data_IF_731012783086
#
_entry.id   IF_731012783086
#
_cell.length_a   1.000
_cell.length_b   1.000
_cell.length_c   1.000
_cell.angle_alpha   90.00
_cell.angle_beta   90.00
_cell.angle_gamma   90.00
#
_symmetry.space_group_name_H-M   'P 1'
#
loop_
_entity.id
_entity.type
_entity.pdbx_description
1 polymer ?
#
# COMPACT_ATOMS: atom_id res chain seq x y z
N UNK A 1 -0.37 -11.76 -5.68
CA UNK A 1 0.27 -10.72 -6.80
C UNK A 1 -0.22 -9.29 -6.62
N UNK A 2 -1.25 -9.79 -7.71
CA UNK A 2 -2.10 -8.21 -8.05
C UNK A 2 -2.42 -7.44 -6.73
N UNK A 3 -3.56 -8.01 -5.28
CA UNK A 3 -3.62 -7.08 -4.67
C UNK A 3 -2.39 -6.71 -3.59
N UNK A 4 -1.33 -7.68 -3.79
CA UNK A 4 0.15 -7.53 -2.91
C UNK A 4 0.54 -5.59 -4.49
N UNK A 5 0.65 -5.85 -5.11
CA UNK A 5 0.98 -4.51 -6.09
C UNK A 5 -0.16 -3.02 -5.83
N UNK A 6 -1.52 -4.07 -5.98
CA UNK A 6 -2.29 -2.59 -5.90
C UNK A 6 -2.81 -1.91 -4.17
N UNK A 7 -2.02 -3.09 -3.41
CA UNK A 7 -2.09 -2.57 -2.22
C UNK A 7 -1.00 -1.17 -1.75
N UNK A 8 0.07 -1.67 -2.88
CA UNK A 8 1.73 -0.78 -2.47
C UNK A 8 0.82 0.74 -2.98
N UNK A 9 0.57 0.73 -4.20
CA UNK A 9 0.11 1.58 -4.94
C UNK A 9 -0.89 2.50 -4.25
N UNK A 10 -2.05 1.94 -3.26
CA UNK A 10 -2.62 2.64 -2.69
C UNK A 10 -2.03 3.28 -1.22
N UNK A 11 -0.95 2.49 -1.03
CA UNK A 11 -0.03 2.84 0.37
C UNK A 11 0.62 3.94 0.46
N UNK A 12 1.24 4.40 -1.19
CA UNK A 12 1.82 5.48 -1.32
C UNK A 12 1.06 7.02 -1.81
N UNK A 13 -0.06 6.27 -1.79
CA UNK A 13 -0.52 6.75 -2.99
C UNK A 13 -0.33 7.58 -4.30
N UNK A 14 0.01 6.78 -5.27
CA UNK A 14 0.92 6.88 -6.42
C UNK A 14 -0.53 6.95 -7.31
N UNK A 15 -0.47 7.95 -8.16
CA UNK A 15 -1.50 8.39 -8.93
C UNK A 15 -1.15 7.62 -10.44
N UNK A 16 -2.32 6.42 -10.24
CA UNK A 16 -1.90 5.49 -11.29
C UNK A 16 -3.33 4.80 -11.74
N UNK A 17 -3.27 5.21 -13.47
CA UNK A 17 -4.28 4.36 -13.78
C UNK A 17 -4.55 3.23 -14.61
N UNK A 18 -5.21 2.01 -14.38
CA UNK A 18 -4.59 0.78 -14.69
C UNK A 18 -5.85 0.43 -16.16
N UNK A 19 -5.19 -0.47 -16.66
CA UNK A 19 -6.06 -1.37 -17.83
C UNK A 19 -5.50 -2.82 -17.13
N UNK A 20 -6.94 -3.86 -18.06
CA UNK A 20 -6.71 -5.43 -17.69
C UNK A 20 -6.78 -5.89 -18.95
N UNK A 21 -5.53 -6.44 -19.59
CA UNK A 21 -5.57 -7.27 -20.63
C UNK A 21 -5.35 -8.36 -20.26
N UNK A 22 -6.00 -9.46 -20.38
CA UNK A 22 -5.87 -11.29 -20.20
C UNK A 22 -5.88 -11.63 -21.75
N UNK A 23 -5.29 -12.69 -21.33
CA UNK A 23 -4.62 -13.17 -23.26
C UNK A 23 -4.87 -15.05 -22.82
N UNK A 24 -4.96 -15.66 -23.93
CA UNK A 24 -4.63 -17.19 -23.57
C UNK A 24 -4.53 -17.64 -25.42
N UNK A 25 -5.07 -17.85 -26.20
CA UNK A 25 -5.21 -17.85 -27.71
C UNK A 25 -5.50 -16.78 -28.43
N UNK A 26 -6.13 -15.89 -27.85
CA UNK A 26 -5.94 -14.68 -28.47
C UNK A 26 -6.37 -13.54 -27.11
N UNK A 27 -5.74 -12.15 -27.03
CA UNK A 27 -5.68 -11.32 -26.15
C UNK A 27 -6.81 -10.68 -26.25
N UNK A 28 -7.63 -9.81 -25.03
CA UNK A 28 -8.38 -9.31 -25.10
C UNK A 28 -8.64 -8.23 -23.76
N UNK A 29 -9.24 -6.99 -23.97
CA UNK A 29 -9.50 -6.12 -23.17
C UNK A 29 -10.45 -6.62 -22.01
N UNK A 30 -10.14 -7.09 -20.80
CA UNK A 30 -11.09 -7.40 -19.71
C UNK A 30 -11.75 -6.49 -19.00
N UNK A 31 -10.59 -4.74 -19.02
CA UNK A 31 -10.98 -3.26 -18.22
C UNK A 31 -10.33 -2.56 -18.61
N UNK A 32 -11.25 -1.80 -19.13
CA UNK A 32 -10.09 0.01 -20.06
C UNK A 32 -9.97 0.36 -19.02
N UNK A 33 -8.60 1.16 -18.95
CA UNK A 33 -7.67 1.28 -18.26
C UNK A 33 -8.55 3.57 -17.40
N UNK A 34 -8.54 3.23 -16.30
CA UNK A 34 -9.51 3.53 -15.40
C UNK A 34 -8.54 3.80 -14.42
N UNK A 35 -9.15 5.27 -12.72
CA UNK A 35 -8.64 5.28 -12.09
C UNK A 35 -8.67 4.21 -10.91
N UNK A 36 -10.26 3.84 -11.45
CA UNK A 36 -10.96 2.90 -9.78
C UNK A 36 -10.72 1.85 -10.13
N UNK A 37 -9.37 1.53 -9.25
CA UNK A 37 -8.69 0.29 -9.01
C UNK A 37 -9.63 -0.97 -8.65
N UNK A 38 -10.54 -0.70 -8.19
CA UNK A 38 -11.55 -1.91 -7.16
C UNK A 38 -11.91 -2.65 -8.12
N UNK A 39 -12.66 -1.75 -9.19
CA UNK A 39 -12.89 -2.91 -10.38
C UNK A 39 -12.78 -3.88 -10.90
N UNK A 40 -10.91 -3.94 -10.88
CA UNK A 40 -10.09 -5.03 -11.20
C UNK A 40 -10.49 -6.22 -10.26
N UNK A 41 -10.50 -6.22 -9.05
CA UNK A 41 -10.42 -7.15 -8.16
C UNK A 41 -11.00 -8.10 -8.71
N UNK A 42 -12.36 -7.75 -9.15
CA UNK A 42 -13.83 -8.53 -8.95
C UNK A 42 -13.46 -9.35 -11.29
N UNK A 43 -12.45 -8.89 -11.45
CA UNK A 43 -11.70 -9.14 -13.24
C UNK A 43 -10.97 -10.07 -12.74
N UNK A 44 -9.98 -10.27 -11.94
CA UNK A 44 -8.94 -10.93 -11.60
C UNK A 44 -9.28 -12.14 -10.93
N UNK A 45 -9.93 -12.34 -10.02
CA UNK A 45 -10.95 -13.19 -9.16
C UNK A 45 -11.73 -14.30 -9.88
N UNK A 46 -12.23 -13.45 -11.03
CA UNK A 46 -13.03 -14.35 -11.97
C UNK A 46 -12.12 -15.21 -12.98
N UNK A 47 -10.37 -14.89 -13.26
CA UNK A 47 -9.52 -15.34 -14.12
C UNK A 47 -9.13 -16.96 -13.76
N UNK A 48 -9.78 -17.67 -15.02
CA UNK A 48 -9.00 -18.92 -15.18
C UNK A 48 -7.83 -19.15 -16.46
N UNK A 49 -6.72 -20.02 -15.73
CA UNK A 49 -6.23 -20.10 -16.77
C UNK A 49 -6.52 -21.66 -17.90
N UNK A 50 -6.50 -21.42 -19.20
CA UNK A 50 -6.95 -21.80 -20.27
C UNK A 50 -6.04 -21.45 -21.65
N UNK A 51 -5.85 -22.78 -22.33
CA UNK A 51 -5.48 -22.19 -24.17
C UNK A 51 -3.98 -22.03 -24.03
N UNK A 52 -3.67 -21.58 -25.11
CA UNK A 52 -2.09 -21.24 -25.87
C UNK A 52 -1.84 -20.09 -25.04
N UNK A 53 -0.17 -19.54 -25.93
CA UNK A 53 -0.55 -17.93 -25.06
C UNK A 53 0.56 -16.92 -26.29
N UNK A 54 -0.95 -16.49 -26.23
CA UNK A 54 -0.78 -15.02 -27.52
C UNK A 54 -0.33 -13.66 -26.84
N UNK A 55 0.98 -13.71 -26.80
CA UNK A 55 2.23 -12.91 -25.57
C UNK A 55 2.30 -11.70 -26.52
N UNK A 56 2.83 -11.79 -27.77
CA UNK A 56 2.90 -10.23 -28.49
C UNK A 56 1.85 -9.31 -29.20
N UNK A 57 0.40 -10.26 -28.79
CA UNK A 57 -0.56 -9.84 -29.44
C UNK A 57 -1.59 -8.74 -28.39
N UNK A 58 -0.95 -9.44 -27.12
CA UNK A 58 -1.68 -9.31 -25.72
C UNK A 58 -0.85 -7.96 -25.63
N UNK A 59 0.17 -7.57 -26.02
CA UNK A 59 1.34 -6.28 -25.44
C UNK A 59 1.24 -5.42 -26.79
N UNK A 60 1.28 -5.97 -27.88
CA UNK A 60 0.30 -4.82 -29.00
C UNK A 60 -0.90 -4.31 -28.18
N UNK A 61 -1.87 -5.03 -28.11
CA UNK A 61 -3.47 -4.16 -27.79
C UNK A 61 -3.03 -3.43 -27.00
N UNK A 62 -2.22 -3.88 -25.48
CA UNK A 62 -1.85 -3.28 -24.51
C UNK A 62 -1.66 -1.67 -24.80
N UNK A 63 -0.44 -1.69 -25.72
CA UNK A 63 0.36 -0.80 -26.57
C UNK A 63 -0.84 0.49 -27.16
N UNK A 64 -2.00 -0.27 -27.48
CA UNK A 64 -2.56 0.22 -28.56
C UNK A 64 -3.55 1.09 -26.82
N UNK A 65 -3.92 0.52 -26.23
CA UNK A 65 -4.99 1.07 -25.33
C UNK A 65 -4.29 2.16 -24.49
N UNK A 66 -3.36 2.51 -24.11
CA UNK A 66 -1.82 3.28 -23.69
C UNK A 66 -1.67 4.13 -24.42
N UNK A 67 -1.45 4.18 -25.74
CA UNK A 67 -1.71 4.87 -26.85
C UNK A 67 -2.91 6.05 -27.11
N UNK A 68 -3.82 5.32 -26.87
CA UNK A 68 -5.76 5.98 -27.26
C UNK A 68 -5.79 6.87 -25.69
N UNK A 69 -4.95 6.20 -24.70
CA UNK A 69 -5.83 6.59 -23.42
C UNK A 69 -4.20 8.19 -23.42
N UNK A 70 -3.18 8.04 -23.86
CA UNK A 70 -2.01 9.18 -23.72
C UNK A 70 -2.52 10.33 -24.67
N UNK A 71 -3.47 10.06 -25.23
CA UNK A 71 -4.41 11.22 -25.63
C UNK A 71 -5.08 12.17 -24.91
N UNK A 72 -5.55 11.38 -23.88
CA UNK A 72 -6.42 12.53 -22.19
C UNK A 72 -5.33 12.85 -21.70
N UNK A 73 -4.23 12.05 -21.28
CA UNK A 73 -3.12 12.14 -20.47
C UNK A 73 -1.63 12.26 -20.94
N UNK A 74 -1.19 13.46 -21.67
CA UNK A 74 0.24 13.60 -22.76
C UNK A 74 1.30 12.93 -21.57
N UNK A 75 1.59 13.91 -20.40
CA UNK A 75 2.51 13.46 -19.54
C UNK A 75 2.72 12.43 -18.99
N UNK A 76 1.32 11.46 -19.02
CA UNK A 76 1.71 10.16 -18.28
C UNK A 76 2.92 9.40 -18.67
N UNK A 77 3.32 8.86 -18.44
CA UNK A 77 4.30 7.25 -18.40
C UNK A 77 3.93 6.24 -18.52
N UNK A 78 3.89 5.60 -19.74
CA UNK A 78 3.55 4.33 -20.03
C UNK A 78 3.93 3.59 -19.23
N UNK A 79 3.05 2.06 -19.20
CA UNK A 79 3.86 1.27 -18.39
C UNK A 79 2.76 -0.22 -19.08
N UNK A 80 3.76 -1.02 -18.97
CA UNK A 80 3.24 -2.79 -19.03
C UNK A 80 3.23 -3.51 -18.13
N UNK A 81 2.69 -4.26 -17.38
CA UNK A 81 2.99 -5.53 -16.12
C UNK A 81 3.01 -6.50 -16.85
N UNK A 82 3.66 -7.52 -17.46
CA UNK A 82 3.38 -8.24 -17.94
C UNK A 82 3.81 -9.92 -17.10
N UNK A 83 3.09 -10.40 -16.58
CA UNK A 83 3.10 -11.52 -16.20
C UNK A 83 2.27 -12.97 -17.03
N UNK A 84 3.76 -13.77 -16.84
CA UNK A 84 3.49 -15.38 -17.88
C UNK A 84 4.17 -16.22 -17.16
N UNK A 85 3.59 -17.68 -17.35
CA UNK A 85 4.47 -18.48 -17.58
C UNK A 85 4.74 -18.68 -18.44
N UNK A 86 4.73 -18.84 -19.62
CA UNK A 86 4.97 -19.22 -20.75
C UNK A 86 5.41 -18.65 -21.80
N UNK A 87 6.40 -19.19 -22.59
CA UNK A 87 6.44 -18.37 -24.38
C UNK A 87 5.23 -18.44 -25.09
N UNK A 88 5.46 -17.59 -26.19
CA UNK A 88 4.62 -16.97 -27.12
C UNK A 88 3.97 -18.19 -27.90
N UNK A 89 3.18 -18.77 -28.22
CA UNK A 89 2.72 -19.72 -29.02
C UNK A 89 1.68 -19.51 -30.03
N UNK A 90 0.83 -18.77 -30.18
CA UNK A 90 -0.52 -18.45 -30.56
C UNK A 90 -0.22 -16.77 -31.14
N UNK A 91 0.61 -15.81 -30.59
CA UNK A 91 0.25 -14.72 -31.32
C UNK A 91 -0.23 -14.41 -33.28
N UNK A 92 -0.60 -13.53 -33.47
CA UNK A 92 -0.41 -13.35 -34.83
C UNK A 92 0.57 -12.67 -35.56
N UNK A 93 0.61 -11.38 -34.37
CA UNK A 93 2.02 -10.27 -34.57
C UNK A 93 3.59 -10.97 -34.73
N UNK A 94 4.03 -10.13 -35.03
CA UNK A 94 5.84 -10.63 -34.62
C UNK A 94 6.07 -9.77 -33.50
N UNK A 95 6.71 -10.43 -33.08
CA UNK A 95 7.75 -9.63 -31.57
C UNK A 95 8.38 -8.76 -32.08
N UNK A 96 8.96 -8.84 -33.45
CA UNK A 96 10.00 -7.60 -33.67
C UNK A 96 9.24 -6.50 -33.82
N UNK A 97 8.03 -6.74 -34.29
CA UNK A 97 6.90 -5.44 -35.02
C UNK A 97 6.43 -4.77 -33.19
N UNK A 98 6.12 -5.54 -32.66
CA UNK A 98 5.59 -5.04 -31.72
C UNK A 98 6.41 -4.48 -30.66
N UNK A 99 7.78 -4.97 -30.18
CA UNK A 99 8.78 -4.33 -29.99
C UNK A 99 9.55 -3.01 -30.65
N UNK A 100 9.10 -2.78 -31.38
CA UNK A 100 9.82 -1.82 -32.90
C UNK A 100 8.67 -0.86 -31.99
N UNK A 101 7.23 -1.06 -32.24
CA UNK A 101 6.16 0.21 -31.84
C UNK A 101 6.24 0.42 -30.32
N UNK A 102 6.32 -0.58 -29.55
CA UNK A 102 6.50 -0.26 -27.93
C UNK A 102 7.60 0.92 -27.64
N UNK A 103 9.16 1.13 -28.38
CA UNK A 103 10.19 1.27 -28.77
C UNK A 103 9.61 2.85 -28.55
N UNK A 104 9.04 3.39 -30.31
CA UNK A 104 8.52 4.05 -30.54
C UNK A 104 7.50 4.90 -29.87
N UNK A 105 6.58 4.16 -29.15
CA UNK A 105 5.42 4.93 -28.16
C UNK A 105 6.38 4.90 -26.69
N UNK A 106 7.54 4.97 -26.39
CA UNK A 106 7.92 4.94 -24.75
C UNK A 106 7.78 3.90 -24.02
N UNK A 107 6.78 2.82 -24.16
CA UNK A 107 6.03 2.03 -23.67
C UNK A 107 7.13 1.04 -22.95
N UNK A 108 7.37 1.20 -21.11
CA UNK A 108 8.09 0.49 -20.51
C UNK A 108 7.63 -1.06 -20.35
N UNK A 109 8.10 -2.36 -20.46
CA UNK A 109 7.68 -3.58 -19.96
C UNK A 109 8.03 -4.22 -19.23
N UNK A 110 8.21 -4.45 -18.05
CA UNK A 110 8.51 -5.06 -16.31
C UNK A 110 7.83 -6.29 -16.38
N UNK A 111 8.23 -7.57 -16.34
CA UNK A 111 7.50 -8.75 -16.69
C UNK A 111 7.88 -9.44 -15.10
N UNK A 112 7.23 -10.34 -15.08
CA UNK A 112 6.83 -11.38 -14.23
C UNK A 112 6.71 -12.39 -14.99
N UNK A 113 7.99 -13.56 -14.97
CA UNK A 113 8.09 -15.33 -15.60
C UNK A 113 7.98 -15.77 -14.56
N UNK A 114 6.87 -16.52 -14.41
CA UNK A 114 6.74 -17.47 -13.55
C UNK A 114 6.94 -19.08 -13.93
N UNK A 115 7.35 -19.88 -12.87
CA UNK A 115 7.56 -21.06 -13.74
C UNK A 115 9.25 -21.47 -13.61
N UNK A 116 9.73 -22.51 -13.94
CA UNK A 116 11.14 -22.88 -14.18
C UNK A 116 11.91 -22.24 -15.30
N UNK A 117 11.43 -22.37 -16.51
CA UNK A 117 11.58 -21.80 -17.64
C UNK A 117 12.10 -20.37 -17.61
N UNK A 118 13.48 -19.92 -18.22
CA UNK A 118 13.57 -19.04 -18.82
C UNK A 118 13.17 -18.27 -19.97
N UNK A 119 11.98 -17.51 -19.81
CA UNK A 119 11.58 -16.99 -21.22
C UNK A 119 12.24 -15.75 -21.70
N UNK A 120 12.68 -15.86 -22.62
CA UNK A 120 13.17 -15.13 -23.18
C UNK A 120 12.99 -13.84 -23.99
N UNK A 121 11.63 -14.26 -24.54
CA UNK A 121 11.09 -13.00 -25.24
C UNK A 121 10.58 -12.36 -24.07
N UNK A 122 10.16 -12.79 -23.09
CA UNK A 122 9.96 -11.38 -21.83
C UNK A 122 11.11 -10.58 -21.39
N UNK A 123 11.84 -11.08 -21.51
CA UNK A 123 13.61 -11.00 -21.33
C UNK A 123 13.81 -9.62 -22.07
N UNK A 124 13.96 -10.35 -23.54
CA UNK A 124 14.13 -9.63 -24.50
C UNK A 124 13.23 -8.27 -24.07
N UNK A 125 11.66 -8.26 -24.46
CA UNK A 125 11.65 -7.14 -24.52
C UNK A 125 11.58 -5.92 -23.43
N UNK A 126 11.56 -6.48 -22.36
CA UNK A 126 11.91 -5.84 -21.12
C UNK A 126 12.97 -5.00 -20.77
N UNK A 127 14.33 -5.76 -21.37
CA UNK A 127 15.32 -5.10 -22.09
C UNK A 127 15.33 -3.56 -22.86
N UNK A 128 14.93 -4.25 -23.80
CA UNK A 128 14.62 -3.02 -24.95
C UNK A 128 13.92 -1.63 -24.70
N UNK A 129 12.88 -2.21 -23.29
CA UNK A 129 11.88 -1.28 -23.33
C UNK A 129 12.25 -0.44 -21.76
N UNK A 130 13.74 -0.77 -21.28
CA UNK A 130 14.28 0.17 -20.39
C UNK A 130 13.44 -0.97 -18.90
N UNK A 131 12.65 -1.68 -19.41
CA UNK A 131 11.64 -2.08 -18.21
C UNK A 131 12.89 -3.23 -17.23
N UNK A 132 12.47 -4.49 -15.88
CA UNK A 132 12.85 -5.13 -14.86
C UNK A 132 11.98 -6.63 -16.04
N UNK A 133 12.83 -7.91 -15.59
CA UNK A 133 12.13 -8.89 -15.87
C UNK A 133 12.67 -9.54 -13.86
N UNK A 134 11.55 -9.77 -13.66
CA UNK A 134 11.38 -10.51 -12.43
C UNK A 134 11.06 -11.97 -12.85
N UNK A 135 12.06 -13.11 -11.76
CA UNK A 135 11.88 -14.37 -12.16
C UNK A 135 11.86 -14.47 -10.62
N UNK A 136 10.63 -14.80 -10.14
CA UNK A 136 10.58 -15.16 -8.59
C UNK A 136 10.70 -16.51 -8.36
N UNK A 137 11.42 -17.35 -7.38
CA UNK A 137 11.57 -18.80 -7.51
C UNK A 137 10.75 -19.39 -6.16
N UNK A 138 9.68 -18.51 -5.33
CA UNK A 138 8.55 -18.63 -4.55
C UNK A 138 7.80 -17.80 -4.62
N UNK A 139 6.58 -18.08 -4.37
CA UNK A 139 5.54 -17.70 -4.06
C UNK A 139 5.65 -16.10 -2.97
N UNK A 140 6.31 -16.33 -2.08
CA UNK A 140 6.86 -15.29 -1.05
C UNK A 140 7.64 -14.50 -1.99
N UNK A 141 8.52 -14.81 -2.72
CA UNK A 141 9.59 -13.71 -3.52
C UNK A 141 8.81 -13.27 -4.46
N UNK A 142 7.73 -13.49 -4.72
CA UNK A 142 6.69 -12.85 -5.77
C UNK A 142 5.88 -11.62 -5.48
N UNK A 143 5.72 -12.23 -3.84
CA UNK A 143 4.87 -11.38 -3.15
C UNK A 143 5.58 -9.97 -2.76
N UNK A 144 6.61 -10.20 -2.36
CA UNK A 144 7.87 -8.97 -2.25
C UNK A 144 7.81 -8.29 -3.68
N UNK A 145 8.24 -8.73 -4.52
CA UNK A 145 8.47 -8.60 -6.15
C UNK A 145 7.69 -7.37 -6.75
N UNK A 146 6.12 -8.19 -6.42
CA UNK A 146 4.61 -6.97 -6.82
C UNK A 146 4.61 -6.28 -5.67
N UNK A 147 5.08 -6.62 -4.50
CA UNK A 147 4.76 -4.99 -3.89
C UNK A 147 6.02 -3.98 -3.71
N UNK A 148 7.20 -4.47 -4.30
CA UNK A 148 8.23 -3.64 -4.54
C UNK A 148 8.30 -2.84 -6.01
N UNK A 149 7.60 -3.64 -7.04
CA UNK A 149 7.18 -3.08 -8.33
C UNK A 149 6.59 -1.48 -8.69
N UNK A 150 5.39 -1.29 -7.85
CA UNK A 150 5.11 0.29 -7.60
C UNK A 150 6.04 1.18 -7.66
N UNK A 151 7.06 0.79 -6.70
CA UNK A 151 7.74 2.00 -5.89
C UNK A 151 9.29 1.97 -7.17
N UNK A 152 9.69 0.68 -7.36
CA UNK A 152 10.71 0.94 -8.92
C UNK A 152 10.38 1.84 -9.92
N UNK A 153 8.65 2.41 -10.26
CA UNK A 153 8.43 3.44 -11.10
C UNK A 153 9.03 4.46 -10.94
N UNK A 154 8.84 4.91 -9.74
CA UNK A 154 9.73 6.21 -8.77
C UNK A 154 11.41 6.29 -9.16
N UNK A 155 11.91 5.61 -9.64
CA UNK A 155 13.02 5.00 -9.86
C UNK A 155 13.81 5.85 -11.24
N UNK A 156 15.02 5.73 -11.51
CA UNK A 156 15.46 6.10 -12.60
C UNK A 156 15.23 4.51 -13.40
N UNK A 157 15.12 4.47 -14.70
CA UNK A 157 15.75 3.42 -15.21
C UNK A 157 16.23 2.95 -15.80
N UNK A 158 16.23 1.84 -16.58
CA UNK A 158 17.89 1.61 -17.37
C UNK A 158 17.04 1.75 -18.41
N UNK A 159 18.28 2.24 -19.49
CA UNK A 159 17.82 3.25 -20.45
C UNK A 159 17.18 1.93 -21.54
N UNK A 160 16.32 2.96 -22.49
CA UNK A 160 15.73 2.15 -23.45
C UNK A 160 16.59 2.17 -24.64
N UNK A 161 16.72 0.70 -25.04
CA UNK A 161 17.60 0.41 -26.56
C UNK A 161 16.83 -0.38 -27.33
N UNK A 162 17.14 0.57 -28.64
CA UNK A 162 16.81 0.48 -29.88
C UNK A 162 16.78 -1.04 -30.14
N UNK A 163 15.84 -1.62 -30.77
CA UNK A 163 15.91 -3.01 -31.45
C UNK A 163 16.74 -3.02 -32.55
N UNK A 164 17.00 -2.06 -33.18
CA UNK A 164 17.98 -2.29 -34.38
C UNK A 164 19.76 -1.90 -34.01
N UNK A 165 19.63 -1.43 -32.53
CA UNK A 165 20.94 -1.19 -32.15
C UNK A 165 21.00 -3.01 -31.17
N UNK A 166 20.43 -3.19 -30.77
CA UNK A 166 20.01 -4.59 -30.09
C UNK A 166 20.46 -5.87 -31.05
N UNK A 167 20.16 -5.82 -32.16
CA UNK A 167 20.30 -6.86 -33.45
C UNK A 167 21.54 -6.15 -33.85
N UNK A 168 22.58 -5.35 -33.69
CA UNK A 168 23.77 -5.27 -34.28
C UNK A 168 24.98 -5.62 -33.05
N UNK A 169 24.54 -5.29 -32.31
CA UNK A 169 25.70 -5.83 -31.51
C UNK A 169 24.96 -7.62 -30.66
N UNK A 170 26.22 -8.59 -31.08
CA UNK A 170 25.71 -10.01 -30.60
C UNK A 170 24.92 -10.00 -29.29
N UNK A 171 23.74 -10.36 -29.31
CA UNK A 171 23.23 -10.27 -28.32
C UNK A 171 23.53 -11.00 -27.03
N UNK A 172 23.94 -10.57 -26.05
CA UNK A 172 24.92 -11.08 -24.24
C UNK A 172 23.94 -11.32 -23.40
N UNK A 173 23.65 -12.86 -24.09
CA UNK A 173 22.68 -13.18 -22.81
C UNK A 173 23.20 -13.66 -21.46
N UNK A 174 24.47 -12.72 -21.08
CA UNK A 174 24.52 -12.64 -19.75
C UNK A 174 24.07 -11.06 -19.74
N UNK A 175 23.59 -10.38 -20.02
CA UNK A 175 23.22 -9.70 -19.65
C UNK A 175 21.64 -9.41 -19.20
N UNK A 176 22.09 -9.60 -17.92
CA UNK A 176 21.11 -10.49 -17.44
C UNK A 176 20.68 -9.50 -16.55
N UNK A 177 19.49 -8.70 -16.13
CA UNK A 177 18.41 -7.92 -15.57
C UNK A 177 19.02 -8.23 -14.35
N UNK A 178 18.90 -7.35 -13.13
CA UNK A 178 19.78 -7.36 -12.01
C UNK A 178 18.56 -7.88 -10.96
N UNK A 179 17.47 -7.67 -11.59
CA UNK A 179 16.63 -8.17 -9.80
C UNK A 179 16.03 -8.95 -9.73
N UNK A 180 16.15 -9.97 -10.57
CA UNK A 180 15.47 -10.89 -10.65
C UNK A 180 15.92 -12.47 -10.06
N UNK A 181 17.18 -12.25 -9.58
CA UNK A 181 17.79 -13.57 -9.26
C UNK A 181 18.38 -14.05 -7.97
N UNK A 182 18.43 -13.37 -6.72
CA UNK A 182 18.30 -14.06 -5.95
C UNK A 182 17.77 -13.26 -4.61
N UNK A 183 17.33 -14.04 -3.74
CA UNK A 183 16.45 -13.63 -2.37
C UNK A 183 16.99 -12.41 -1.96
N UNK A 184 18.09 -12.61 -1.59
CA UNK A 184 19.31 -11.40 -0.86
C UNK A 184 19.15 -10.07 -2.01
N UNK A 185 19.31 -10.22 -2.86
CA UNK A 185 19.19 -8.93 -3.82
C UNK A 185 18.01 -8.24 -3.64
N UNK A 186 16.46 -9.30 -3.72
CA UNK A 186 15.56 -8.80 -3.70
C UNK A 186 15.11 -8.00 -2.70
N UNK A 187 15.42 -8.75 -0.99
CA UNK A 187 15.80 -8.47 -0.02
C UNK A 187 16.53 -6.87 0.32
N UNK A 188 17.73 -6.77 -0.26
CA UNK A 188 18.23 -5.69 -0.11
C UNK A 188 17.68 -4.42 -0.77
N UNK A 189 16.95 -4.85 -2.19
CA UNK A 189 16.70 -3.77 -2.84
C UNK A 189 15.50 -3.35 -1.73
N UNK A 190 14.21 -4.08 -1.62
CA UNK A 190 13.32 -3.55 -0.65
C UNK A 190 13.58 -2.77 0.32
N UNK A 191 14.88 -3.18 1.36
CA UNK A 191 14.96 -2.12 2.36
C UNK A 191 15.19 -0.77 2.07
N UNK A 192 15.95 -0.22 0.83
CA UNK A 192 16.66 1.06 0.57
C UNK A 192 16.24 1.68 -0.82
N UNK A 193 14.96 1.28 -1.26
CA UNK A 193 14.11 1.78 -2.36
C UNK A 193 12.54 2.19 -1.57
N UNK A 194 12.23 1.92 -0.87
CA UNK A 194 10.83 1.93 -0.24
C UNK A 194 11.70 3.59 0.71
N UNK A 195 10.42 4.38 0.00
CA UNK A 195 10.52 5.66 0.58
C UNK A 195 10.55 5.41 2.27
N UNK A 196 11.55 6.38 2.91
CA UNK A 196 11.67 6.61 4.18
C UNK A 196 10.22 7.59 4.74
N UNK A 197 9.43 7.12 5.83
CA UNK A 197 8.74 7.63 6.25
C UNK A 197 8.79 8.87 7.09
N UNK A 198 8.39 10.00 6.46
CA UNK A 198 8.13 11.18 6.66
C UNK A 198 7.28 11.07 8.39
N UNK A 199 7.91 11.53 9.29
CA UNK A 199 7.59 11.82 10.48
C UNK A 199 6.18 13.31 10.51
N UNK A 200 5.26 13.14 11.82
CA UNK A 200 3.67 13.96 11.59
C UNK A 200 4.91 15.00 12.35
N UNK A 201 4.58 16.30 11.78
CA UNK A 201 4.78 17.50 12.68
C UNK A 201 4.63 17.63 14.13
N UNK A 202 3.57 17.23 14.32
CA UNK A 202 2.75 17.02 15.46
C UNK A 202 3.45 16.26 16.83
N UNK A 203 4.23 15.27 16.13
CA UNK A 203 3.87 13.88 16.70
C UNK A 203 5.42 13.96 17.94
N UNK A 204 6.11 14.97 18.29
CA UNK A 204 6.60 15.26 19.32
C UNK A 204 5.84 16.43 20.29
N UNK A 205 4.67 16.54 19.96
CA UNK A 205 3.80 18.14 20.66
C UNK A 205 3.79 17.32 22.20
N UNK A 206 3.11 18.48 22.82
CA UNK A 206 2.89 17.88 24.20
C UNK A 206 1.34 17.77 24.38
N UNK A 207 0.99 16.45 24.93
CA UNK A 207 0.17 15.62 24.62
C UNK A 207 -1.34 16.34 26.23
N UNK A 208 -1.85 15.71 26.08
CA UNK A 208 -3.31 15.58 27.39
C UNK A 208 -3.74 14.74 27.36
N UNK A 209 -4.14 13.99 27.97
CA UNK A 209 -5.14 12.78 28.12
C UNK A 209 -6.20 13.08 28.54
N UNK A 210 -7.32 12.48 27.10
CA UNK A 210 -8.36 12.53 27.33
C UNK A 210 -9.43 11.29 28.57
N UNK A 211 -9.26 12.38 29.96
CA UNK A 211 -10.49 11.66 30.16
C UNK A 211 -11.82 12.40 31.17
N UNK A 212 -12.06 11.60 31.90
CA UNK A 212 -13.44 12.48 32.98
C UNK A 212 -13.44 13.73 33.24
N UNK A 213 -12.37 13.55 34.12
CA UNK A 213 -11.38 14.66 34.78
C UNK A 213 -11.64 16.32 34.09
N UNK A 214 -11.00 15.61 32.86
CA UNK A 214 -10.70 16.89 32.10
C UNK A 214 -11.45 17.33 31.03
N UNK A 215 -13.07 16.65 31.14
CA UNK A 215 -14.35 17.13 30.88
C UNK A 215 -14.77 18.50 31.54
N UNK A 216 -14.54 18.36 32.98
CA UNK A 216 -15.17 19.32 34.30
C UNK A 216 -14.26 20.33 34.02
N UNK A 217 -12.79 20.37 33.81
CA UNK A 217 -12.01 21.59 33.51
C UNK A 217 -11.72 22.04 32.29
N UNK A 218 -12.96 22.78 31.87
CA UNK A 218 -13.12 23.97 30.64
C UNK A 218 -11.68 23.48 29.85
N UNK A 219 -11.27 23.23 28.83
CA UNK A 219 -10.44 23.88 27.85
C UNK A 219 -10.49 25.20 27.40
N UNK A 220 -10.04 25.89 28.42
CA UNK A 220 -9.97 27.14 28.15
C UNK A 220 -9.42 28.00 26.81
N UNK A 221 -11.10 27.76 26.15
CA UNK A 221 -11.11 28.78 24.90
C UNK A 221 -11.18 30.56 25.79
N UNK A 222 -10.10 30.94 26.09
CA UNK A 222 -10.02 32.35 26.41
C UNK A 222 -11.07 32.88 26.97
N UNK A 223 -11.85 33.36 27.78
CA UNK A 223 -12.85 34.14 27.92
C UNK A 223 -12.15 35.62 28.03
N UNK A 224 -12.44 35.87 26.43
CA UNK A 224 -12.06 37.36 26.20
C UNK A 224 -14.13 37.62 25.67
N UNK A 225 -14.42 38.51 26.46
CA UNK A 225 -15.88 39.28 26.46
C UNK A 225 -15.45 39.93 24.78
N UNK A 226 -16.41 39.32 24.00
CA UNK A 226 -17.39 40.46 23.22
C UNK A 226 -18.00 39.31 22.16
N UNK A 227 -19.20 39.75 22.19
CA UNK A 227 -19.99 39.34 21.00
C UNK A 227 -19.59 39.46 19.81
N UNK A 228 -19.18 38.01 18.71
CA UNK A 228 -19.29 37.87 17.32
C UNK A 228 -19.82 36.29 17.56
N UNK A 229 -20.63 36.31 16.83
CA UNK A 229 -21.07 34.75 16.51
C UNK A 229 -19.92 34.21 15.41
N UNK A 230 -18.65 34.09 15.73
CA UNK A 230 -17.65 33.42 14.79
C UNK A 230 -18.15 32.41 14.09
N UNK A 231 -18.04 32.35 12.78
CA UNK A 231 -18.44 30.60 12.39
C UNK A 231 -17.49 29.54 12.63
N UNK A 232 -17.94 28.70 14.24
CA UNK A 232 -17.25 27.84 14.15
C UNK A 232 -17.14 27.16 13.04
N UNK A 233 -15.47 26.69 12.39
CA UNK A 233 -15.84 26.43 11.16
C UNK A 233 -15.78 24.60 11.72
N UNK A 234 -16.54 24.07 10.63
CA UNK A 234 -17.82 22.54 11.07
C UNK A 234 -16.38 21.34 11.54
N UNK A 235 -15.47 21.40 10.95
CA UNK A 235 -14.80 20.40 11.16
C UNK A 235 -14.01 20.87 12.88
N UNK A 236 -14.02 22.15 13.30
CA UNK A 236 -13.53 22.46 14.91
C UNK A 236 -15.25 21.78 15.48
N UNK A 237 -16.27 22.14 15.47
CA UNK A 237 -17.46 21.80 15.95
C UNK A 237 -17.55 19.98 16.27
N UNK A 238 -17.04 19.55 14.65
CA UNK A 238 -16.94 17.96 14.60
C UNK A 238 -15.86 17.40 16.14
N UNK A 239 -15.12 17.96 15.91
CA UNK A 239 -13.92 17.39 16.58
C UNK A 239 -14.09 17.74 17.92
N UNK A 240 -14.58 18.67 18.62
CA UNK A 240 -15.22 18.82 20.07
C UNK A 240 -16.66 17.73 20.13
N UNK A 241 -16.74 17.05 19.30
CA UNK A 241 -18.20 16.06 19.22
C UNK A 241 -17.41 15.05 19.55
N UNK A 242 -16.36 14.89 18.84
CA UNK A 242 -15.66 13.33 19.11
C UNK A 242 -14.73 13.00 20.14
N UNK A 243 -14.44 14.38 21.05
CA UNK A 243 -13.20 14.51 22.18
C UNK A 243 -14.45 14.21 23.24
N UNK A 244 -16.08 14.46 23.14
CA UNK A 244 -17.14 14.38 24.41
C UNK A 244 -17.03 13.11 23.97
N UNK A 245 -17.27 12.55 22.96
CA UNK A 245 -17.70 11.52 23.30
C UNK A 245 -16.44 10.09 23.47
N UNK A 246 -15.09 10.00 23.18
CA UNK A 246 -14.23 9.58 23.80
C UNK A 246 -13.91 10.10 25.47
N UNK A 247 -14.38 10.90 25.68
CA UNK A 247 -14.51 11.04 27.48
C UNK A 247 -15.56 10.11 27.88
N UNK A 248 -16.54 10.50 27.45
CA UNK A 248 -18.65 9.71 27.91
C UNK A 248 -17.78 8.05 28.05
N UNK A 249 -16.63 7.79 26.78
CA UNK A 249 -17.16 6.04 26.68
C UNK A 249 -15.53 5.73 26.84
N UNK A 250 -14.68 5.79 28.31
CA UNK A 250 -13.13 5.43 28.50
C UNK A 250 -13.04 3.99 28.14
N UNK A 251 -12.31 3.38 27.30
CA UNK A 251 -11.87 2.03 27.01
C UNK A 251 -11.08 1.47 27.94
N UNK A 252 -11.06 -0.25 28.42
CA UNK A 252 -10.35 -0.43 29.39
C UNK A 252 -8.70 -0.88 28.83
N UNK A 253 -8.76 -1.12 28.00
CA UNK A 253 -7.40 -1.19 26.73
C UNK A 253 -6.67 -0.20 25.70
N UNK A 254 -7.23 1.21 25.84
CA UNK A 254 -6.49 2.07 25.31
C UNK A 254 -7.15 3.52 25.74
N UNK A 255 -5.95 4.37 25.93
CA UNK A 255 -5.84 5.74 26.15
C UNK A 255 -5.61 6.82 25.18
N UNK A 256 -6.66 7.78 25.10
CA UNK A 256 -6.87 8.62 23.67
C UNK A 256 -5.95 9.93 24.18
N UNK A 257 -5.00 10.52 23.67
CA UNK A 257 -4.09 12.10 24.21
C UNK A 257 -4.20 12.90 23.02
N UNK A 258 -5.16 14.05 23.33
CA UNK A 258 -4.55 15.36 22.19
C UNK A 258 -3.65 16.14 22.60
N UNK A 259 -3.03 16.53 21.08
CA UNK A 259 -1.77 17.92 20.77
C UNK A 259 -2.69 18.86 22.04
N UNK A 260 -1.58 19.46 22.16
CA UNK A 260 -1.94 20.89 22.91
C UNK A 260 -2.06 21.92 21.89
N UNK A 261 -0.60 21.65 21.04
CA UNK A 261 -0.99 22.56 19.68
C UNK A 261 -1.70 22.41 18.40
N UNK A 262 -2.21 21.22 18.44
CA UNK A 262 -3.70 20.93 17.67
C UNK A 262 -4.25 19.87 17.87
N UNK A 263 -5.74 20.69 18.10
CA UNK A 263 -6.86 19.71 18.93
C UNK A 263 -7.47 18.63 17.56
N UNK A 264 -6.63 18.83 16.32
CA UNK A 264 -7.27 17.28 15.25
C UNK A 264 -5.88 16.43 15.12
N UNK A 265 -5.26 16.53 16.15
CA UNK A 265 -4.23 15.61 16.19
C UNK A 265 -4.51 14.83 17.08
N UNK A 266 -4.29 13.38 17.14
CA UNK A 266 -4.71 12.72 18.45
C UNK A 266 -3.58 11.63 18.41
N UNK A 267 -2.91 11.25 19.66
CA UNK A 267 -2.52 9.96 19.78
C UNK A 267 -3.69 8.58 20.77
N UNK A 268 -3.52 7.35 20.37
CA UNK A 268 -4.04 6.30 21.05
C UNK A 268 -2.92 5.38 21.59
N UNK A 269 -2.75 5.28 22.83
CA UNK A 269 -2.03 4.35 23.23
C UNK A 269 -2.59 2.97 23.67
N UNK A 270 -2.48 1.76 22.37
CA UNK A 270 -3.45 0.47 22.65
C UNK A 270 -2.78 -0.71 23.72
N UNK A 271 -3.24 -1.25 24.86
CA UNK A 271 -2.82 -2.87 24.71
C UNK A 271 -2.90 -3.85 23.97
N UNK A 272 -2.25 -4.52 23.25
CA UNK A 272 -2.84 -5.36 22.55
C UNK A 272 -4.19 -6.34 23.36
N UNK A 273 -4.96 -6.52 22.58
CA UNK A 273 -6.10 -7.88 22.90
C UNK A 273 -5.63 -8.85 23.62
N UNK A 274 -5.98 -9.13 24.81
CA UNK A 274 -5.55 -10.40 25.57
C UNK A 274 -5.68 -11.75 24.90
N UNK A 275 -6.34 -12.18 24.01
CA UNK A 275 -6.48 -13.60 23.45
C UNK A 275 -5.40 -13.36 21.80
N UNK A 276 -4.97 -12.09 21.58
CA UNK A 276 -4.32 -11.89 20.28
C UNK A 276 -2.79 -12.23 20.71
N UNK A 277 -2.41 -12.41 19.38
CA UNK A 277 -1.06 -12.59 18.94
C UNK A 277 0.13 -11.37 20.04
N UNK A 278 -1.12 -10.00 19.82
CA UNK A 278 -0.22 -8.71 20.19
C UNK A 278 -0.72 -8.31 21.97
N UNK A 279 -1.05 -9.40 22.59
CA UNK A 279 -1.22 -9.19 23.92
C UNK A 279 -0.44 -9.08 24.76
N UNK A 280 0.82 -8.98 24.80
CA UNK A 280 1.64 -8.79 25.65
C UNK A 280 2.42 -7.07 25.06
N UNK A 281 2.08 -6.21 23.61
CA UNK A 281 2.47 -5.54 23.59
C UNK A 281 1.85 -4.11 23.57
N UNK A 282 2.22 -2.89 23.38
CA UNK A 282 1.70 -1.76 23.79
C UNK A 282 2.09 -0.59 22.14
N UNK A 283 0.94 -0.18 21.81
CA UNK A 283 1.09 0.40 20.22
C UNK A 283 0.28 1.62 20.55
N UNK A 284 1.22 2.43 19.94
CA UNK A 284 0.92 3.71 19.58
C UNK A 284 0.62 4.20 18.04
N UNK A 285 -1.05 4.44 18.15
CA UNK A 285 -1.47 5.28 16.98
C UNK A 285 -2.12 6.25 17.29
N UNK A 286 -1.47 7.06 15.94
CA UNK A 286 -1.52 8.39 15.35
C UNK A 286 -3.33 8.84 14.48
N UNK A 287 -4.15 9.78 15.07
CA UNK A 287 -5.23 10.33 14.14
C UNK A 287 -4.63 11.46 13.86
N UNK A 288 -4.70 11.96 12.54
CA UNK A 288 -5.04 13.12 12.25
C UNK A 288 -6.29 13.65 11.59
N UNK A 289 -6.72 14.43 11.97
CA UNK A 289 -7.96 15.19 11.21
C UNK A 289 -7.69 16.01 9.97
N UNK A 290 -7.31 16.15 9.13
CA UNK A 290 -6.98 16.73 7.66
C UNK A 290 -8.11 17.94 8.14
N UNK A 291 -7.15 19.07 6.98
CA UNK A 291 -9.02 19.87 6.13
C UNK A 291 -9.92 19.51 5.88
N UNK A 292 -10.12 18.28 5.39
CA UNK A 292 -11.14 18.26 4.85
C UNK A 292 -11.98 16.94 5.84
N UNK A 293 -11.52 17.04 6.83
CA UNK A 293 -12.56 16.41 7.39
C UNK A 293 -13.79 16.83 8.53
N UNK A 294 -15.31 16.28 8.40
CA UNK A 294 -15.21 14.59 8.24
C UNK A 294 -15.39 13.97 6.62
N UNK A 295 -15.94 14.89 5.89
CA UNK A 295 -16.07 14.56 4.85
C UNK A 295 -14.86 13.18 4.36
N UNK A 296 -13.96 13.51 4.09
CA UNK A 296 -12.86 12.10 4.37
C UNK A 296 -12.64 11.72 5.49
N UNK A 297 -12.40 10.62 5.39
CA UNK A 297 -11.78 10.24 6.72
C UNK A 297 -10.29 10.56 7.61
N UNK A 298 -10.11 10.54 8.61
CA UNK A 298 -8.82 10.47 9.47
C UNK A 298 -7.65 9.97 8.70
N UNK A 299 -6.24 10.39 8.60
CA UNK A 299 -5.26 9.25 8.83
C UNK A 299 -5.03 8.70 9.56
N UNK A 300 -4.93 7.72 9.54
CA UNK A 300 -4.60 6.75 10.63
C UNK A 300 -3.18 5.57 10.84
N UNK A 301 -2.16 6.31 11.53
CA UNK A 301 -0.97 5.20 11.12
C UNK A 301 -0.05 4.83 12.88
N UNK A 302 -0.29 3.46 12.85
CA UNK A 302 0.81 3.38 13.81
C UNK A 302 2.04 3.77 13.92
N UNK A 303 2.47 4.28 14.83
CA UNK A 303 4.41 4.92 15.12
C UNK A 303 4.99 3.70 15.61
N UNK A 304 4.51 2.47 16.45
CA UNK A 304 5.10 1.51 17.05
C UNK A 304 4.86 0.50 15.85
N UNK A 305 5.82 0.08 15.38
CA UNK A 305 6.08 -0.98 14.01
C UNK A 305 5.20 -2.16 14.79
N UNK A 306 4.81 -2.74 14.12
CA UNK A 306 3.49 -3.82 14.36
C UNK A 306 3.66 -5.12 12.98
N UNK A 307 3.70 -6.38 13.47
CA UNK A 307 3.99 -7.12 12.40
C UNK A 307 2.45 -7.81 11.82
N UNK A 308 1.55 -7.24 11.43
CA UNK A 308 0.31 -7.27 11.48
C UNK A 308 -0.16 -7.70 9.76
N UNK A 309 -1.22 -8.11 9.05
CA UNK A 309 -1.36 -8.08 7.93
C UNK A 309 -2.22 -7.09 7.44
N UNK A 310 -3.08 -6.37 8.39
CA UNK A 310 -3.83 -5.10 7.39
C UNK A 310 -3.17 -3.61 8.26
N UNK A 311 -2.04 -3.74 8.39
CA UNK A 311 -0.44 -2.47 8.86
C UNK A 311 0.24 -2.65 8.00
N UNK A 312 1.17 -1.78 7.54
CA UNK A 312 2.10 -2.55 6.79
C UNK A 312 3.41 -1.32 7.31
N UNK A 313 4.58 -1.84 6.65
CA UNK A 313 5.85 -1.09 7.66
C UNK A 313 6.23 0.20 7.80
N UNK A 314 5.58 0.95 7.23
CA UNK A 314 4.86 2.64 7.95
C UNK A 314 4.16 2.78 8.90
N UNK A 315 3.17 1.85 9.32
CA UNK A 315 2.19 1.65 9.87
C UNK A 315 0.69 1.98 9.65
N UNK A 316 0.41 2.44 8.43
CA UNK A 316 -0.99 2.92 7.60
C UNK A 316 -1.66 1.30 7.77
N UNK A 317 -2.58 1.95 8.48
CA UNK A 317 -3.81 0.72 8.48
C UNK A 317 -4.65 0.29 7.47
N UNK A 318 -4.86 -0.35 6.62
CA UNK A 318 -5.59 -0.66 5.48
C UNK A 318 -6.98 -1.41 6.28
N UNK A 319 -8.49 -0.48 5.94
CA UNK A 319 -9.20 -1.32 6.53
C UNK A 319 -10.97 -0.51 5.77
N UNK A 320 -11.46 -0.73 5.69
CA UNK A 320 -12.81 -0.12 4.54
C UNK A 320 -13.55 0.72 5.33
N UNK A 321 -12.86 1.21 6.65
CA UNK A 321 -13.75 2.13 7.57
C UNK A 321 -12.98 3.02 7.16
N UNK A 322 -11.70 3.48 7.01
CA UNK A 322 -10.70 4.16 6.76
C UNK A 322 -10.95 4.81 5.21
N UNK A 323 -11.48 4.31 4.41
CA UNK A 323 -11.85 4.40 2.62
C UNK A 323 -13.14 4.10 2.15
N UNK A 324 -13.79 3.29 1.77
CA UNK A 324 -14.99 3.07 0.90
C UNK A 324 -15.89 3.15 1.70
N UNK A 325 -15.67 2.75 3.61
CA UNK A 325 -16.72 2.76 4.33
C UNK A 325 -17.52 3.88 5.13
N UNK A 326 -15.76 4.67 4.89
CA UNK A 326 -16.27 6.24 6.13
C UNK A 326 -17.11 6.95 5.24
N UNK A 327 -18.32 7.65 5.99
CA UNK A 327 -19.02 8.38 6.16
C UNK A 327 -18.75 9.84 6.84
N UNK A 328 -19.72 10.90 6.89
CA UNK A 328 -19.35 12.01 8.00
C UNK A 328 -19.82 11.63 9.17
N UNK A 329 -21.15 10.55 9.11
CA UNK A 329 -21.65 9.72 11.00
C UNK A 329 -20.52 8.88 11.24
N UNK A 330 -19.53 8.83 10.62
CA UNK A 330 -18.50 7.61 11.38
C UNK A 330 -17.95 8.80 12.57
N UNK A 331 -17.95 8.16 13.62
CA UNK A 331 -17.17 8.75 14.56
C UNK A 331 -15.60 8.00 15.27
N UNK A 332 -14.76 8.84 15.32
CA UNK A 332 -13.40 8.19 16.03
C UNK A 332 -13.32 7.27 17.00
N UNK A 333 -14.40 7.09 18.13
CA UNK A 333 -14.36 6.13 18.81
C UNK A 333 -14.80 4.57 18.06
N UNK A 334 -15.66 4.93 16.85
CA UNK A 334 -15.93 3.57 15.59
C UNK A 334 -14.75 3.08 15.29
N UNK A 335 -13.90 4.06 14.73
CA UNK A 335 -12.95 3.92 14.25
C UNK A 335 -11.66 3.50 15.42
N UNK A 336 -11.50 3.89 16.22
CA UNK A 336 -10.39 3.34 16.97
C UNK A 336 -10.98 2.01 17.53
N UNK A 337 -12.25 1.86 18.03
CA UNK A 337 -12.36 0.07 18.23
C UNK A 337 -12.30 -0.66 16.86
N UNK A 338 -12.89 -0.07 15.70
CA UNK A 338 -12.40 -1.21 14.62
C UNK A 338 -11.03 -1.21 14.36
N UNK A 339 -9.54 -0.33 14.51
CA UNK A 339 -8.95 -0.39 14.52
C UNK A 339 -7.93 -1.62 15.88
N UNK A 340 -8.48 -1.29 16.76
CA UNK A 340 -8.58 -2.05 17.86
C UNK A 340 -8.81 -3.51 17.78
N UNK A 341 -10.17 -3.67 17.16
CA UNK A 341 -10.62 -4.89 16.69
C UNK A 341 -9.49 -5.82 15.81
N UNK A 342 -9.30 -5.40 14.96
CA UNK A 342 -8.05 -5.88 13.66
C UNK A 342 -6.90 -6.00 14.14
N UNK A 343 -6.70 -6.11 15.71
CA UNK A 343 -5.67 -6.79 16.55
C UNK A 343 -5.93 -7.94 16.64
N UNK A 344 -7.21 -8.31 17.05
CA UNK A 344 -7.90 -9.45 17.52
C UNK A 344 -8.05 -10.18 16.22
N UNK A 345 -9.06 -10.15 15.20
CA UNK A 345 -9.24 -10.54 14.36
C UNK A 345 -8.68 -9.73 12.77
N UNK A 346 -7.63 -10.31 12.38
CA UNK A 346 -7.67 -9.21 11.00
C UNK A 346 -8.52 -9.99 9.86
N UNK A 347 -8.58 -8.44 9.13
CA UNK A 347 -9.55 -8.75 7.97
C UNK A 347 -8.63 -9.07 6.61
N UNK A 348 -9.20 -10.01 5.79
CA UNK A 348 -8.10 -10.58 4.69
C UNK A 348 -9.14 -10.12 3.49
N UNK A 349 -9.99 -9.70 3.32
CA UNK A 349 -10.69 -9.20 2.32
C UNK A 349 -9.64 -7.97 1.58
N UNK A 350 -8.53 -7.29 2.29
CA UNK A 350 -7.94 -6.23 2.07
C UNK A 350 -6.51 -6.08 2.67
N UNK A 351 -5.49 -7.03 2.43
CA UNK A 351 -4.43 -7.14 3.44
C UNK A 351 -3.27 -6.42 2.55
N UNK A 352 -3.03 -5.86 3.86
CA UNK A 352 -2.01 -4.88 3.18
C UNK A 352 -0.13 -5.17 2.94
N UNK A 353 -0.02 -6.07 4.09
CA UNK A 353 1.13 -6.97 4.29
C UNK A 353 0.58 -8.25 3.38
N UNK A 354 1.03 -8.45 2.10
CA UNK A 354 0.70 -9.70 1.81
C UNK A 354 1.81 -11.00 2.21
N UNK A 355 3.45 -10.66 2.71
CA UNK A 355 3.42 -11.61 3.47
C UNK A 355 3.56 -12.03 4.62
N UNK A 356 3.10 -11.02 5.67
CA UNK A 356 2.57 -11.49 6.77
C UNK A 356 1.20 -12.36 7.01
N UNK A 357 0.47 -11.73 5.78
CA UNK A 357 -0.69 -12.45 4.99
C UNK A 357 -0.35 -14.19 5.07
N UNK A 358 0.07 -13.68 4.20
CA UNK A 358 0.25 -15.86 3.53
C UNK A 358 1.00 -16.19 4.71
N UNK A 359 1.65 -16.08 5.48
CA UNK A 359 2.52 -16.97 7.20
C UNK A 359 0.95 -16.99 7.62
N UNK A 360 1.02 -16.42 8.02
CA UNK A 360 -0.85 -16.55 8.50
C UNK A 360 -1.62 -17.63 8.46
N UNK A 361 -2.00 -17.97 6.74
CA UNK A 361 -2.77 -18.65 6.56
C UNK A 361 -2.01 -19.92 6.58
N UNK A 362 -0.95 -19.83 6.17
CA UNK A 362 0.18 -21.28 6.42
C UNK A 362 1.05 -21.91 7.01
N UNK A 363 0.74 -21.12 7.88
CA UNK A 363 1.50 -21.47 9.26
C UNK A 363 1.66 -20.25 10.58
N UNK A 364 0.58 -20.50 11.33
CA UNK A 364 -0.32 -19.63 12.16
C UNK A 364 0.62 -19.74 13.49
N UNK A 365 1.26 -20.87 13.98
CA UNK A 365 2.28 -20.91 14.64
C UNK A 365 3.61 -20.06 14.47
N UNK A 366 4.09 -20.02 13.37
CA UNK A 366 5.23 -19.48 12.96
C UNK A 366 4.58 -17.80 13.03
N UNK A 367 3.61 -17.95 12.40
CA UNK A 367 3.08 -16.17 12.58
C UNK A 367 3.08 -15.34 14.02
N UNK A 368 2.61 -16.36 15.27
CA UNK A 368 2.50 -15.86 16.50
C UNK A 368 3.86 -15.77 17.22
N UNK A 369 4.67 -16.56 16.63
CA UNK A 369 6.22 -16.42 17.03
C UNK A 369 7.07 -15.04 16.96
N UNK A 370 6.64 -15.37 15.16
CA UNK A 370 7.34 -13.57 14.81
C UNK A 370 6.81 -12.50 15.07
N UNK A 371 5.31 -12.70 15.56
CA UNK A 371 4.49 -10.99 15.76
C UNK A 371 5.27 -11.33 17.64
N UNK A 372 5.26 -12.11 18.21
CA UNK A 372 5.53 -11.73 19.85
C UNK A 372 6.94 -11.45 19.76
N UNK A 373 7.94 -12.06 18.66
CA UNK A 373 9.40 -11.42 18.71
C UNK A 373 9.40 -10.14 18.18
N UNK A 374 8.75 -9.61 17.36
CA UNK A 374 8.42 -8.49 16.69
C UNK A 374 8.12 -7.34 17.96
N UNK A 375 7.03 -7.59 18.81
CA UNK A 375 6.49 -7.20 19.99
C UNK A 375 7.71 -6.57 20.99
N UNK A 376 8.59 -7.42 21.21
CA UNK A 376 10.20 -7.74 22.32
C UNK A 376 11.23 -6.54 21.31
N UNK A 377 11.06 -6.47 20.11
CA UNK A 377 11.94 -5.29 19.88
C UNK A 377 11.52 -4.21 19.92
N UNK A 378 9.72 -3.94 19.49
CA UNK A 378 9.63 -2.58 18.99
C UNK A 378 8.66 -2.02 19.90
N UNK A 379 7.75 -3.43 21.05
CA UNK A 379 6.42 -2.74 21.53
C UNK A 379 6.37 -3.27 23.08
N UNK A 380 7.94 -3.02 23.61
CA UNK A 380 7.86 -3.61 25.14
C UNK A 380 7.45 -2.60 26.38
N UNK A 381 7.05 -1.29 25.96
CA UNK A 381 7.21 -0.08 26.96
C UNK A 381 5.77 -0.09 26.94
N UNK A 382 5.52 -0.31 28.48
CA UNK A 382 3.89 -0.15 28.79
C UNK A 382 2.99 0.91 28.68
N UNK A 383 1.72 1.05 28.93
CA UNK A 383 0.80 1.96 28.92
C UNK A 383 1.47 3.20 30.10
N UNK A 384 1.67 2.61 30.76
CA UNK A 384 1.62 3.48 32.11
C UNK A 384 3.03 4.42 31.34
N UNK A 385 4.26 3.57 31.29
CA UNK A 385 5.51 4.26 30.67
C UNK A 385 5.28 5.14 29.41
N UNK A 386 4.40 5.03 28.24
CA UNK A 386 3.64 6.13 27.39
C UNK A 386 3.03 7.23 28.03
N UNK A 387 2.29 6.85 29.11
CA UNK A 387 1.10 8.02 29.37
C UNK A 387 2.40 9.08 30.27
N UNK A 388 3.28 8.62 31.05
CA UNK A 388 4.55 9.05 31.84
C UNK A 388 5.17 10.26 30.53
N UNK A 389 5.89 9.38 29.98
CA UNK A 389 6.00 10.40 28.46
C UNK A 389 5.61 11.23 27.69
N UNK A 390 4.13 10.61 27.77
CA UNK A 390 3.31 12.06 26.67
C UNK A 390 3.19 13.18 27.31
N UNK A 391 2.38 12.92 28.97
CA UNK A 391 2.21 14.29 29.61
C UNK A 391 3.58 14.49 29.99
N UNK A 392 5.03 13.98 30.03
CA UNK A 392 5.95 14.81 30.55
C UNK A 392 6.33 16.32 30.18
N UNK A 393 6.28 17.35 30.98
CA UNK A 393 6.48 18.68 30.89
C UNK A 393 7.54 18.83 30.09
#
# INVERSE_FOLDING_TARGET
MFNAFVNRLLAYNYQTHMGLITFQSSATVSQKITHAIENFRHKVDGMKANGDTALWDALALANDQLSEYAQKFPNAKKRIICISDGKDTKSKQRGSDVSWTLFQNKVVVDSFCLGDEDNTDLRTISYLSGGYKFNPQSLEQSMLLCEMEPVLNQLERPPIVSPREALSHSYDPHLRFVFARDKADAEVVTADIFPQRKEHPNVNDHFVQLTTAAGNNSVGVGSGSSSTHSNMNLRTSRILVEIRNIVAHPHPHYDVYLSESNMSFWKVVMQGPPESAYSTGTFVLYIDMEEDYPAFSPKCRFTTPIFHPNINNHGRVCHSILDRNWTSDTSNLQLINTIYSLLLVPEFSDPINSVVTLKFHWDEVAFRDEAKEHIRKHAIKSRDAWKAELLAE
#
